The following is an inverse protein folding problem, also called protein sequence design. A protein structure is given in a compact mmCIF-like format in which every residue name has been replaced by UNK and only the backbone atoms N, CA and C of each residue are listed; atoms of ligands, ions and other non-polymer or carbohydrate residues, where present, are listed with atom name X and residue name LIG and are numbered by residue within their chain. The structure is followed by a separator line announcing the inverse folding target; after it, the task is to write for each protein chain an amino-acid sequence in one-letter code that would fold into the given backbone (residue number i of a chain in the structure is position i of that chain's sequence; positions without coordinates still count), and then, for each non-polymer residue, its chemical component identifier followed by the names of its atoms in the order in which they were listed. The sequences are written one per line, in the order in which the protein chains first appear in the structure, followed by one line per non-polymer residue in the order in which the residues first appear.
data_IF_464398225247
#
_entry.id   IF_464398225247
#
_cell.length_a   1.000
_cell.length_b   1.000
_cell.length_c   1.000
_cell.angle_alpha   90.00
_cell.angle_beta   90.00
_cell.angle_gamma   90.00
#
_symmetry.space_group_name_H-M   'P 1'
#
loop_
_entity.id
_entity.type
_entity.pdbx_description
1 polymer ?
#
# COMPACT_ATOMS: atom_id res chain seq x y z
N UNK A 1 12.00 -13.01 -2.63
CA UNK A 1 10.46 -12.04 -2.31
C UNK A 1 9.81 -12.16 -3.02
N UNK A 2 8.39 -11.81 -2.53
CA UNK A 2 6.67 -12.26 -3.24
C UNK A 2 6.34 -10.97 -4.44
N UNK A 3 7.48 -10.36 -4.63
CA UNK A 3 8.01 -9.38 -5.00
C UNK A 3 8.87 -8.98 -6.55
N UNK A 4 9.38 -9.97 -6.56
CA UNK A 4 10.61 -9.81 -7.80
C UNK A 4 9.67 -10.70 -8.72
N UNK A 5 8.42 -11.01 -8.85
CA UNK A 5 8.02 -11.30 -9.90
C UNK A 5 6.27 -11.06 -9.80
N UNK A 6 6.27 -9.77 -10.07
CA UNK A 6 4.92 -8.64 -10.19
C UNK A 6 5.25 -8.36 -11.70
N UNK A 7 4.12 -9.02 -12.46
CA UNK A 7 3.90 -8.80 -13.98
C UNK A 7 3.45 -7.13 -13.93
N UNK A 8 2.66 -6.51 -13.42
CA UNK A 8 2.31 -5.48 -13.42
C UNK A 8 3.36 -4.30 -13.57
N UNK A 9 4.70 -4.44 -13.21
CA UNK A 9 5.71 -3.65 -13.46
C UNK A 9 6.51 -4.13 -14.72
N UNK A 10 6.04 -4.87 -15.27
CA UNK A 10 6.62 -5.43 -16.86
C UNK A 10 6.16 -4.89 -17.89
N UNK A 11 4.72 -4.35 -17.52
CA UNK A 11 4.10 -4.05 -18.89
C UNK A 11 3.45 -2.35 -18.85
N UNK A 12 4.77 -1.54 -18.58
CA UNK A 12 5.07 -0.16 -18.43
C UNK A 12 4.65 0.37 -19.73
N UNK A 13 4.46 -0.22 -20.96
CA UNK A 13 4.64 0.29 -21.88
C UNK A 13 3.95 1.74 -22.14
N UNK A 14 4.52 2.63 -22.21
CA UNK A 14 3.81 4.33 -22.30
C UNK A 14 3.86 4.71 -23.21
N UNK A 15 2.15 4.64 -23.96
CA UNK A 15 1.72 5.55 -25.40
C UNK A 15 0.05 5.83 -24.68
N UNK A 16 0.11 6.42 -23.96
CA UNK A 16 -0.72 7.58 -24.09
C UNK A 16 -0.41 9.14 -23.95
N UNK A 17 -1.17 10.11 -24.50
CA UNK A 17 -0.58 11.34 -24.89
C UNK A 17 -0.67 12.58 -23.40
N UNK A 18 -1.27 12.26 -22.55
CA UNK A 18 -1.28 13.41 -21.78
C UNK A 18 -1.30 13.14 -20.08
N UNK A 19 -0.51 11.95 -19.61
CA UNK A 19 -0.13 11.86 -18.58
C UNK A 19 1.21 11.61 -17.91
N UNK A 20 2.30 11.42 -19.00
CA UNK A 20 3.78 11.10 -18.67
C UNK A 20 4.55 11.65 -17.47
N UNK A 21 4.23 12.59 -16.87
CA UNK A 21 5.05 13.21 -16.49
C UNK A 21 4.35 12.99 -14.40
N UNK A 22 3.17 12.83 -14.62
CA UNK A 22 2.17 12.22 -13.44
C UNK A 22 2.75 10.62 -13.00
N UNK A 23 2.37 10.27 -14.40
CA UNK A 23 2.73 8.62 -14.01
C UNK A 23 4.39 8.29 -13.70
N UNK A 24 5.48 8.92 -14.83
CA UNK A 24 6.68 8.99 -14.30
C UNK A 24 7.06 9.16 -12.78
N UNK A 25 6.22 10.36 -12.47
CA UNK A 25 6.69 11.08 -10.65
C UNK A 25 6.14 9.89 -10.13
N UNK A 26 4.91 8.52 -10.28
CA UNK A 26 4.73 8.06 -9.18
C UNK A 26 5.09 6.52 -9.32
N UNK A 27 5.93 7.02 -10.34
CA UNK A 27 6.39 5.25 -10.27
C UNK A 27 7.82 5.33 -9.99
N UNK A 28 8.44 6.48 -10.14
CA UNK A 28 9.63 6.84 -9.45
C UNK A 28 9.39 6.75 -7.69
N UNK A 29 8.18 7.41 -7.37
CA UNK A 29 8.12 7.27 -5.80
C UNK A 29 7.50 6.15 -5.29
N UNK A 30 6.82 5.11 -6.56
CA UNK A 30 6.74 3.81 -5.91
C UNK A 30 8.34 2.81 -5.82
N UNK A 31 8.73 3.01 -6.66
CA UNK A 31 10.14 2.17 -7.10
C UNK A 31 11.19 2.87 -5.86
N UNK A 32 11.04 3.90 -5.27
CA UNK A 32 11.44 4.53 -4.40
C UNK A 32 11.46 3.66 -2.87
N UNK A 33 9.88 3.99 -2.51
CA UNK A 33 9.51 3.17 -1.49
C UNK A 33 10.00 1.85 -1.73
N UNK A 34 9.50 0.60 -2.59
CA UNK A 34 10.00 -0.29 -3.14
C UNK A 34 11.91 -0.64 -2.54
N UNK A 35 12.46 0.07 -2.76
CA UNK A 35 13.74 0.49 -2.40
C UNK A 35 14.05 -0.07 -1.06
N UNK A 36 13.08 0.63 -0.13
CA UNK A 36 13.19 1.10 0.80
C UNK A 36 12.70 0.23 1.77
N UNK A 37 11.62 -0.32 1.61
CA UNK A 37 11.14 -2.09 1.73
C UNK A 37 12.22 -2.73 2.13
N UNK A 38 12.69 -3.21 0.37
CA UNK A 38 13.97 -4.09 0.33
C UNK A 38 15.20 -4.36 1.34
N UNK A 39 15.18 -2.79 1.37
CA UNK A 39 16.76 -2.12 2.99
C UNK A 39 16.47 -2.47 3.66
N UNK A 40 15.13 -2.20 4.26
CA UNK A 40 14.51 -2.82 5.68
C UNK A 40 14.70 -4.30 5.70
N UNK A 41 14.52 -5.06 4.96
CA UNK A 41 14.18 -6.37 5.21
C UNK A 41 12.72 -6.75 5.76
N UNK A 42 11.88 -5.89 5.01
CA UNK A 42 10.71 -5.98 5.79
C UNK A 42 9.90 -7.39 5.74
N UNK A 43 9.64 -8.43 6.55
CA UNK A 43 9.22 -9.40 6.37
C UNK A 43 7.50 -9.63 6.17
N UNK A 44 7.26 -11.20 6.24
CA UNK A 44 5.84 -11.25 5.54
C UNK A 44 4.66 -10.65 6.68
N UNK A 45 5.21 -10.77 7.78
CA UNK A 45 4.23 -10.87 9.24
C UNK A 45 4.28 -9.40 9.44
N UNK A 46 5.41 -8.64 8.75
CA UNK A 46 5.25 -6.43 9.26
C UNK A 46 4.93 -6.23 7.65
N UNK A 47 4.79 -6.95 6.39
CA UNK A 47 4.22 -6.43 5.36
C UNK A 47 2.56 -6.66 5.83
N UNK A 48 2.01 -7.83 6.14
CA UNK A 48 0.82 -8.06 6.56
C UNK A 48 0.64 -6.87 7.52
N UNK A 49 0.96 -6.80 8.37
CA UNK A 49 0.48 -5.56 9.65
C UNK A 49 0.58 -4.03 9.53
N UNK A 50 1.41 -4.24 8.16
CA UNK A 50 1.21 -2.41 7.39
C UNK A 50 0.10 -2.25 6.64
N UNK A 51 -0.25 -3.49 5.68
CA UNK A 51 -1.03 -3.34 5.21
C UNK A 51 -2.82 -3.53 5.76
N UNK A 52 -2.54 -3.69 7.13
CA UNK A 52 -3.79 -3.72 7.82
C UNK A 52 -3.53 -2.42 8.37
N UNK A 53 -2.88 -1.40 9.21
CA UNK A 53 -2.69 -0.49 9.74
C UNK A 53 -3.03 0.65 8.16
N UNK A 54 -2.39 0.58 7.07
CA UNK A 54 -3.27 1.26 5.63
C UNK A 54 -4.71 0.91 5.66
N UNK A 55 -5.06 -0.08 5.97
CA UNK A 55 -6.70 -0.29 5.64
C UNK A 55 -7.55 0.40 6.33
N UNK A 56 -6.97 0.08 7.70
CA UNK A 56 -7.85 0.79 9.11
C UNK A 56 -7.47 1.84 9.45
N UNK A 57 -8.64 2.91 8.99
CA UNK A 57 -8.43 3.78 9.19
C UNK A 57 -9.64 4.64 9.57
N UNK A 58 -9.80 4.91 11.00
CA UNK A 58 -10.81 5.62 11.91
C UNK A 58 -11.05 6.65 11.18
N UNK A 59 -10.01 7.69 10.81
CA UNK A 59 -9.97 9.35 10.49
C UNK A 59 -10.47 9.29 8.84
N UNK A 60 -11.16 7.82 8.14
CA UNK A 60 -12.15 7.83 7.00
C UNK A 60 -13.83 8.12 7.33
N UNK A 61 -14.24 9.33 6.48
CA UNK A 61 -15.69 10.18 6.75
C UNK A 61 -16.49 8.61 6.53
N UNK A 62 -18.15 8.86 6.83
CA UNK A 62 -18.88 8.08 6.43
C UNK A 62 -18.70 6.34 6.89
N UNK A 63 -17.75 6.20 7.66
CA UNK A 63 -17.33 4.77 8.40
C UNK A 63 -19.09 4.63 9.28
N UNK A 64 -19.53 3.28 9.05
CA UNK A 64 -20.91 2.36 9.48
C UNK A 64 -20.09 2.64 11.38
N UNK A 65 -19.24 1.93 11.92
CA UNK A 65 -18.65 1.90 13.12
C UNK A 65 -17.24 1.89 13.43
N UNK A 66 -17.08 3.57 13.56
CA UNK A 66 -15.55 4.11 13.59
C UNK A 66 -14.95 3.31 14.99
N UNK A 67 -15.78 3.00 15.98
CA UNK A 67 -14.94 2.53 17.12
C UNK A 67 -14.59 1.01 16.98
N UNK A 68 -14.72 -0.03 15.88
CA UNK A 68 -14.35 -1.04 15.44
C UNK A 68 -13.40 -0.76 14.63
N UNK A 69 -13.06 -0.02 13.82
CA UNK A 69 -11.82 0.23 12.81
C UNK A 69 -10.62 0.77 13.68
N UNK A 70 -10.99 1.80 14.66
CA UNK A 70 -10.28 1.92 15.83
C UNK A 70 -9.52 0.65 16.27
N UNK A 71 -10.05 -0.24 17.09
CA UNK A 71 -9.61 -1.15 17.63
C UNK A 71 -9.07 -2.22 16.52
N UNK A 72 -9.47 -2.33 15.51
CA UNK A 72 -8.77 -2.82 14.11
C UNK A 72 -7.28 -2.77 14.09
N UNK A 73 -7.27 -1.24 13.73
CA UNK A 73 -6.09 -0.36 14.15
C UNK A 73 -5.44 -0.21 14.49
N UNK A 74 -5.35 -0.68 16.17
CA UNK A 74 -4.40 -0.53 17.22
C UNK A 74 -4.13 -2.02 17.13
N UNK A 75 -5.38 -2.71 17.52
CA UNK A 75 -4.63 -4.62 17.02
C UNK A 75 -3.52 -4.56 15.93
N UNK A 76 -3.53 -4.42 14.88
CA UNK A 76 -2.55 -4.11 14.03
C UNK A 76 -1.32 -3.88 14.10
N UNK A 77 -1.51 -2.53 14.93
CA UNK A 77 -0.34 -1.86 15.51
C UNK A 77 0.65 -2.64 16.37
N UNK A 78 -0.10 -3.58 17.46
CA UNK A 78 0.22 -3.99 18.41
C UNK A 78 0.65 -5.47 18.17
N UNK A 79 -0.16 -6.03 17.41
CA UNK A 79 0.57 -7.24 16.49
C UNK A 79 2.20 -6.82 15.88
N UNK A 80 2.33 -5.97 15.07
CA UNK A 80 3.73 -5.17 14.48
C UNK A 80 5.02 -5.21 15.72
N UNK A 81 4.15 -4.12 16.84
CA UNK A 81 5.63 -3.98 18.16
C UNK A 81 5.94 -5.95 18.19
N UNK A 82 4.76 -6.72 18.69
CA UNK A 82 5.00 -7.79 19.04
C UNK A 82 6.07 -8.66 18.36
N UNK A 83 5.39 -8.91 17.28
CA UNK A 83 6.86 -9.33 16.16
C UNK A 83 8.14 -9.03 16.10
N UNK A 84 8.43 -7.50 16.42
CA UNK A 84 9.36 -6.84 15.98
C UNK A 84 10.08 -7.43 17.70
N UNK A 85 9.31 -6.97 18.69
CA UNK A 85 9.99 -7.53 19.74
C UNK A 85 10.64 -8.98 19.76
N UNK A 86 9.79 -9.70 19.10
CA UNK A 86 9.91 -11.00 19.07
C UNK A 86 11.22 -11.87 18.40
N UNK A 87 11.30 -10.95 17.47
CA UNK A 87 12.20 -11.08 16.06
C UNK A 87 13.39 -10.37 16.41
N UNK A 88 13.42 -9.34 16.53
CA UNK A 88 14.58 -8.33 16.73
C UNK A 88 14.73 -7.73 17.80
N UNK A 89 15.00 -7.95 18.46
CA UNK A 89 15.68 -7.18 19.95
C UNK A 89 15.99 -6.11 20.36
N UNK A 90 16.91 -5.61 18.99
CA UNK A 90 18.21 -5.13 18.77
C UNK A 90 17.71 -3.76 18.27
N UNK A 91 16.34 -3.74 17.43
CA UNK A 91 15.72 -2.59 16.73
C UNK A 91 15.05 -1.75 17.39
N UNK A 92 15.21 -1.15 18.31
CA UNK A 92 14.33 -0.28 19.63
C UNK A 92 13.72 1.02 18.04
N UNK A 93 14.07 1.10 17.44
CA UNK A 93 13.55 1.94 16.20
C UNK A 93 12.59 1.59 15.07
N UNK A 94 12.67 0.32 14.95
CA UNK A 94 12.38 -0.66 13.83
C UNK A 94 10.64 0.06 13.33
N UNK A 95 9.80 -0.38 14.56
CA UNK A 95 8.47 0.03 14.29
C UNK A 95 8.63 1.76 13.36
N UNK A 96 8.96 2.15 14.70
CA UNK A 96 9.12 3.99 13.65
C UNK A 96 9.43 4.13 12.12
N UNK A 97 10.97 2.80 11.84
CA UNK A 97 11.29 3.35 10.48
C UNK A 97 10.45 2.57 9.27
N UNK A 98 9.27 1.80 10.13
CA UNK A 98 8.66 0.90 9.02
C UNK A 98 7.13 2.00 8.85
N UNK A 99 7.03 2.42 9.92
CA UNK A 99 5.27 3.30 9.71
C UNK A 99 5.99 4.48 8.73
N UNK A 100 7.12 5.01 9.04
CA UNK A 100 7.74 6.10 7.97
C UNK A 100 7.82 5.99 6.52
N UNK A 101 7.42 4.79 6.36
CA UNK A 101 7.44 3.96 4.93
C UNK A 101 5.83 4.67 4.12
N UNK A 102 4.79 4.05 5.18
CA UNK A 102 3.61 4.19 4.48
C UNK A 102 3.44 6.10 4.26
N UNK A 103 3.44 6.96 4.56
CA UNK A 103 3.42 8.28 4.31
C UNK A 103 3.65 8.26 2.79
N UNK A 104 5.01 7.74 2.19
CA UNK A 104 5.33 7.98 0.66
C UNK A 104 4.26 7.35 -0.38
N UNK A 105 3.58 6.47 0.23
CA UNK A 105 2.51 5.83 -0.40
C UNK A 105 0.99 6.78 -0.80
N UNK A 106 1.00 7.33 0.70
CA UNK A 106 -0.01 8.45 0.61
C UNK A 106 -0.12 9.60 -0.09
N UNK A 107 1.20 9.67 -1.67
CA UNK A 107 1.47 10.50 -2.15
C UNK A 107 1.38 10.20 -3.43
N UNK A 108 0.29 9.13 -3.64
CA UNK A 108 0.11 8.53 -4.74
C UNK A 108 -1.18 9.22 -5.38
N UNK A 109 -1.69 9.76 -6.33
CA UNK A 109 -2.92 9.60 -6.66
C UNK A 109 -3.66 8.61 -7.17
N UNK A 110 -4.97 8.59 -6.26
CA UNK A 110 -5.30 7.03 -7.04
C UNK A 110 -6.10 6.88 -8.47
N UNK A 111 -5.87 8.14 -9.21
CA UNK A 111 -6.35 7.99 -10.61
C UNK A 111 -5.27 7.74 -11.29
N UNK A 112 -3.66 7.86 -10.69
CA UNK A 112 -2.43 7.43 -11.43
C UNK A 112 -2.41 6.22 -11.23
N UNK A 113 -2.56 5.50 -10.38
CA UNK A 113 -2.10 4.32 -9.79
C UNK A 113 -3.65 2.92 -10.83
N UNK A 114 -4.80 3.53 -10.62
CA UNK A 114 -5.91 3.41 -12.04
C UNK A 114 -5.06 3.20 -13.13
N UNK A 115 -4.42 3.97 -13.56
CA UNK A 115 -3.89 4.51 -14.80
C UNK A 115 -2.89 3.46 -15.76
N UNK A 116 -1.71 3.33 -14.77
CA UNK A 116 -0.94 2.70 -14.56
C UNK A 116 -1.02 1.02 -14.13
N UNK A 117 -1.55 0.76 -13.51
CA UNK A 117 -2.02 -0.84 -12.72
C UNK A 117 -3.43 -1.73 -13.21
N UNK A 118 -4.32 -0.80 -13.41
CA UNK A 118 -5.69 -1.08 -13.71
C UNK A 118 -6.33 -0.46 -15.18
N UNK A 119 -6.17 0.06 -15.87
CA UNK A 119 -6.51 0.15 -17.32
C UNK A 119 -6.24 -0.23 -18.22
N UNK A 120 -4.92 -1.47 -17.78
CA UNK A 120 -4.43 -2.12 -19.52
C UNK A 120 -5.67 -3.47 -19.07
N UNK A 121 -6.07 -4.29 -17.81
CA UNK A 121 -6.58 -5.30 -17.56
C UNK A 121 -8.19 -4.70 -17.61
N UNK A 122 -8.37 -3.94 -17.32
CA UNK A 122 -10.06 -3.52 -16.53
C UNK A 122 -10.53 -2.54 -17.74
N UNK A 123 -9.89 -1.76 -18.55
CA UNK A 123 -10.34 -0.97 -19.51
C UNK A 123 -10.67 0.24 -18.91
N UNK A 124 -11.55 0.56 -19.64
CA UNK A 124 -12.51 1.77 -19.06
C UNK A 124 -13.22 1.96 -17.54
N UNK A 125 -14.04 0.84 -17.42
CA UNK A 125 -14.07 0.65 -15.94
C UNK A 125 -13.59 1.30 -14.72
N UNK A 126 -14.15 2.36 -14.18
CA UNK A 126 -13.50 2.41 -12.93
C UNK A 126 -13.21 1.34 -11.43
N UNK A 127 -11.96 1.28 -11.35
CA UNK A 127 -11.73 -0.11 -10.21
C UNK A 127 -12.39 0.15 -9.21
N UNK A 128 -12.92 1.62 -8.46
CA UNK A 128 -14.03 1.78 -7.64
C UNK A 128 -14.92 1.10 -7.69
N UNK A 129 -16.14 0.87 -8.50
CA UNK A 129 -17.04 0.11 -9.10
C UNK A 129 -16.74 -1.69 -9.14
N UNK A 130 -15.41 -1.55 -9.27
CA UNK A 130 -15.22 -3.23 -9.64
C UNK A 130 -15.52 -3.77 -8.18
N UNK A 131 -14.54 -3.20 -6.97
CA UNK A 131 -14.67 -3.19 -5.78
C UNK A 131 -15.87 -2.51 -5.41
N UNK A 132 -16.96 -2.03 -5.83
CA UNK A 132 -18.48 -2.07 -4.90
C UNK A 132 -19.21 -3.27 -5.39
N UNK A 133 -18.67 -3.81 -6.93
CA UNK A 133 -19.27 -4.75 -6.62
C UNK A 133 -18.82 -5.91 -6.30
N UNK A 134 -17.54 -6.59 -6.05
CA UNK A 134 -16.85 -7.45 -5.54
C UNK A 134 -17.75 -7.35 -3.84
N UNK A 135 -17.56 -6.73 -3.64
CA UNK A 135 -18.29 -6.48 -1.80
C UNK A 135 -19.94 -6.45 -1.85
N UNK A 136 -20.99 -6.70 -3.28
CA UNK A 136 -21.84 -7.00 -3.40
C UNK A 136 -21.92 -8.07 -3.26
N UNK A 137 -21.69 -9.17 -3.65
CA UNK A 137 -21.79 -10.53 -4.30
C UNK A 137 -21.38 -11.17 -2.52
#
# INVERSE_FOLDING_TARGET
MPLDSNPLFATMDTNSPLNNVQQKKCTHILQKTFSRFKMLAVDFSEFACLKAIILFRPDIENLKDNQQVEMLHDHAQLMLIHHIKSQHFDYAFRFGRLLLLLPSLRQLPPDVVEAIFFRKTIGSTPIVKLLGDLFKC
#
